data_IF_309066628215
#
_entry.id   IF_309066628215
#
_cell.length_a   1.000
_cell.length_b   1.000
_cell.length_c   1.000
_cell.angle_alpha   90.00
_cell.angle_beta   90.00
_cell.angle_gamma   90.00
#
_symmetry.space_group_name_H-M   'P 1'
#
loop_
_entity.id
_entity.type
_entity.pdbx_description
1 polymer ?
#
# COMPACT_ATOMS: atom_id res chain seq x y z
N UNK A 1 5.50 -7.42 -6.79
CA UNK A 1 6.79 -7.02 -5.81
C UNK A 1 7.78 -6.16 -6.11
N UNK A 2 8.55 -6.70 -7.90
CA UNK A 2 9.10 -5.31 -8.19
C UNK A 2 9.23 -3.83 -7.82
N UNK A 3 7.51 -3.34 -8.02
CA UNK A 3 7.47 -1.70 -7.12
C UNK A 3 7.41 -1.82 -5.97
N UNK A 4 6.55 -2.52 -5.22
CA UNK A 4 6.94 -2.22 -3.68
C UNK A 4 8.37 -2.60 -3.22
N UNK A 5 9.62 -3.52 -3.83
CA UNK A 5 10.84 -3.42 -3.49
C UNK A 5 11.19 -1.96 -3.63
N UNK A 6 11.25 -1.58 -5.14
CA UNK A 6 11.64 -0.68 -5.54
C UNK A 6 11.54 0.62 -5.11
N UNK A 7 10.01 0.94 -4.33
CA UNK A 7 9.25 2.10 -3.27
C UNK A 7 10.28 1.89 -2.02
N UNK A 8 10.84 0.66 -1.55
CA UNK A 8 11.20 0.68 0.08
C UNK A 8 12.44 1.06 -0.36
N UNK A 9 13.71 0.42 -1.64
CA UNK A 9 14.64 1.23 -1.79
C UNK A 9 15.03 2.44 -2.02
N UNK A 10 13.97 3.30 -2.48
CA UNK A 10 13.54 4.88 -2.26
C UNK A 10 13.41 5.29 -1.25
N UNK A 11 12.85 4.80 -0.38
CA UNK A 11 12.43 5.07 0.90
C UNK A 11 13.40 5.01 2.05
N UNK A 12 14.71 4.09 1.60
CA UNK A 12 15.68 3.71 2.27
C UNK A 12 16.97 5.23 2.11
N UNK A 13 16.87 5.78 0.97
CA UNK A 13 17.43 6.54 0.19
C UNK A 13 17.33 8.04 0.96
N UNK A 14 15.79 8.19 1.34
CA UNK A 14 15.15 9.23 1.72
C UNK A 14 15.44 9.70 3.24
N UNK A 15 16.52 8.93 3.77
CA UNK A 15 16.06 9.06 5.33
C UNK A 15 14.96 9.20 6.38
N UNK A 16 15.25 7.83 7.04
CA UNK A 16 13.76 7.35 8.17
C UNK A 16 12.64 8.46 8.69
N UNK A 17 11.93 8.88 8.10
CA UNK A 17 11.63 10.22 9.42
C UNK A 17 9.89 9.97 9.25
N UNK A 18 9.17 9.85 10.08
CA UNK A 18 7.89 9.91 9.82
C UNK A 18 7.05 10.56 8.95
N UNK A 19 7.88 12.08 9.13
CA UNK A 19 7.32 13.13 8.53
C UNK A 19 8.12 12.96 6.64
N UNK A 20 8.62 12.04 6.58
CA UNK A 20 9.34 11.67 5.08
C UNK A 20 7.64 10.47 4.47
N UNK A 21 7.48 9.39 5.42
CA UNK A 21 6.68 8.80 5.22
C UNK A 21 4.81 9.61 4.18
N UNK A 22 4.65 10.72 5.32
CA UNK A 22 3.47 11.50 4.99
C UNK A 22 3.34 12.27 3.91
N UNK A 23 5.22 12.73 3.32
CA UNK A 23 5.24 12.93 2.08
C UNK A 23 5.07 12.26 0.72
N UNK A 24 5.71 11.12 0.74
CA UNK A 24 5.58 9.80 0.13
C UNK A 24 4.04 9.56 0.07
N UNK A 25 2.77 9.59 0.70
CA UNK A 25 1.80 9.58 0.25
C UNK A 25 0.90 8.72 1.61
N UNK A 26 1.37 8.84 2.64
CA UNK A 26 0.91 8.07 4.06
C UNK A 26 -1.07 8.37 4.20
N UNK A 27 -1.52 7.48 4.23
CA UNK A 27 -2.91 7.68 4.52
C UNK A 27 -3.30 8.63 5.77
N UNK A 28 -3.33 9.83 5.57
CA UNK A 28 -3.72 11.15 6.70
C UNK A 28 -5.16 11.45 6.17
N UNK A 29 -5.97 11.08 7.33
CA UNK A 29 -7.38 11.71 6.97
C UNK A 29 -7.38 13.33 7.07
N UNK A 30 -6.97 13.99 7.64
CA UNK A 30 -7.30 15.36 7.38
C UNK A 30 -6.78 15.67 5.72
N UNK A 31 -5.58 14.76 5.34
CA UNK A 31 -5.21 15.39 4.48
C UNK A 31 -6.06 14.56 2.73
N UNK A 32 -6.49 13.50 3.22
CA UNK A 32 -7.58 13.09 2.46
C UNK A 32 -9.11 14.18 2.31
N UNK A 33 -9.33 14.72 3.63
CA UNK A 33 -10.64 15.29 3.70
C UNK A 33 -10.49 16.60 2.65
N UNK A 34 -9.18 17.32 2.64
CA UNK A 34 -8.59 18.09 1.97
C UNK A 34 -8.73 18.07 0.83
N UNK A 35 -9.18 16.83 -0.08
CA UNK A 35 -8.89 16.41 -1.33
C UNK A 35 -7.37 15.26 -1.67
N UNK A 36 -6.54 15.55 -0.94
CA UNK A 36 -5.69 14.52 -1.45
C UNK A 36 -6.04 13.27 -1.58
N UNK A 37 -6.98 12.87 -2.62
CA UNK A 37 -7.59 11.77 -2.97
C UNK A 37 -6.56 10.42 -3.60
N UNK A 38 -5.39 10.31 -4.24
CA UNK A 38 -4.52 9.56 -4.08
C UNK A 38 -3.65 9.15 -2.94
N UNK A 39 -3.80 9.61 -1.85
CA UNK A 39 -3.60 8.68 -0.47
C UNK A 39 -4.39 7.94 -0.07
N UNK A 40 -5.65 7.49 -0.92
CA UNK A 40 -6.44 6.35 -0.72
C UNK A 40 -6.01 5.00 -1.29
N UNK A 41 -4.81 5.15 -2.26
CA UNK A 41 -3.85 4.48 -3.08
C UNK A 41 -2.50 4.04 -2.69
N UNK A 42 -1.57 5.42 -2.56
CA UNK A 42 -0.30 5.78 -2.26
C UNK A 42 0.25 4.92 -0.94
N UNK A 43 -0.98 4.83 0.05
CA UNK A 43 -0.44 3.78 1.12
C UNK A 43 -0.08 2.52 1.22
N UNK A 44 -0.72 1.84 -0.21
CA UNK A 44 -0.30 0.71 -0.45
C UNK A 44 0.81 0.04 -0.95
N UNK A 45 2.16 0.85 -1.24
CA UNK A 45 3.34 0.68 -1.89
C UNK A 45 4.39 1.18 -0.57
N UNK A 46 3.61 2.14 0.32
CA UNK A 46 4.83 2.29 1.62
C UNK A 46 4.92 1.34 2.56
N UNK A 47 6.00 0.90 3.25
CA UNK A 47 6.09 -0.05 3.97
C UNK A 47 6.69 0.38 5.39
N UNK A 48 6.57 -0.13 6.61
CA UNK A 48 7.24 1.08 7.54
C UNK A 48 8.34 -0.08 7.98
N UNK A 49 8.64 -0.79 7.61
CA UNK A 49 9.66 -1.62 8.00
C UNK A 49 9.87 -2.92 7.04
N UNK A 50 11.33 -3.93 6.69
CA UNK A 50 11.77 -4.68 6.01
C UNK A 50 10.87 -6.18 5.81
N UNK A 51 10.16 -6.03 7.27
CA UNK A 51 9.72 -7.27 7.95
C UNK A 51 8.42 -7.29 7.30
N UNK A 52 7.79 -6.03 7.56
CA UNK A 52 6.61 -5.68 6.90
C UNK A 52 6.51 -6.07 5.23
N UNK A 53 7.63 -5.52 4.59
CA UNK A 53 7.26 -5.78 3.30
C UNK A 53 7.42 -6.91 2.48
N UNK A 54 8.90 -7.84 3.70
CA UNK A 54 8.70 -9.44 3.34
C UNK A 54 7.66 -10.15 3.83
N UNK A 55 6.41 -9.70 4.67
CA UNK A 55 5.33 -10.92 4.92
C UNK A 55 4.64 -10.29 3.89
N UNK A 56 3.70 -9.70 3.29
CA UNK A 56 3.69 -9.16 2.19
C UNK A 56 3.53 -9.70 1.11
N UNK A 57 4.64 -9.50 0.73
CA UNK A 57 5.46 -10.33 -0.73
C UNK A 57 5.56 -11.61 -0.30
N UNK A 58 5.72 -12.37 0.64
CA UNK A 58 5.51 -13.76 0.95
C UNK A 58 3.82 -14.18 0.65
N UNK A 59 2.87 -13.29 1.06
CA UNK A 59 1.36 -13.52 1.22
C UNK A 59 1.25 -13.49 -0.53
N UNK A 60 1.04 -12.10 -1.29
CA UNK A 60 1.25 -11.91 -2.73
C UNK A 60 1.44 -13.12 -3.23
N UNK A 61 3.04 -13.09 -3.00
CA UNK A 61 3.87 -14.26 -4.21
C UNK A 61 2.94 -16.04 -3.32
N UNK A 62 2.66 -16.24 -2.56
CA UNK A 62 2.16 -17.18 -2.04
C UNK A 62 0.33 -17.51 -2.66
N UNK A 63 -0.20 -16.52 -2.45
CA UNK A 63 -1.93 -16.37 -3.20
C UNK A 63 -1.89 -16.03 -4.21
N UNK A 64 -1.29 -15.15 -4.98
CA UNK A 64 -1.75 -14.05 -6.01
C UNK A 64 -1.65 -15.16 -7.41
N UNK A 65 -0.33 -15.90 -7.52
CA UNK A 65 -0.23 -16.27 -8.86
C UNK A 65 -1.56 -17.66 -8.93
N UNK A 66 -1.82 -17.95 -8.18
CA UNK A 66 -3.07 -19.55 -7.69
C UNK A 66 -4.46 -18.31 -8.47
N UNK A 67 -4.48 -17.28 -7.78
CA UNK A 67 -5.64 -16.50 -8.13
C UNK A 67 -5.51 -15.63 -9.58
N UNK A 68 -4.42 -15.64 -9.80
CA UNK A 68 -3.94 -14.57 -11.27
C UNK A 68 -4.45 -15.96 -12.23
N UNK A 69 -4.29 -17.14 -12.20
CA UNK A 69 -3.90 -18.18 -13.23
C UNK A 69 -5.28 -18.74 -13.31
N UNK A 70 -6.33 -18.30 -12.58
CA UNK A 70 -7.56 -18.53 -12.35
C UNK A 70 -8.36 -17.16 -13.06
N UNK A 71 -8.18 -16.42 -12.56
CA UNK A 71 -9.15 -15.05 -13.10
C UNK A 71 -8.51 -14.34 -14.33
N UNK A 72 -7.46 -14.29 -14.75
CA UNK A 72 -6.16 -13.68 -15.57
C UNK A 72 -6.33 -12.68 -15.23
N UNK A 73 -4.58 -11.99 -15.61
CA UNK A 73 -3.72 -11.12 -15.17
C UNK A 73 -4.26 -9.68 -15.24
N UNK A 74 -5.25 -9.46 -16.25
CA UNK A 74 -6.31 -7.75 -16.02
C UNK A 74 -7.44 -8.17 -14.96
N UNK A 75 -7.86 -8.92 -14.91
CA UNK A 75 -8.74 -9.15 -13.71
C UNK A 75 -8.21 -9.25 -12.28
N UNK A 76 -6.64 -10.05 -12.00
CA UNK A 76 -6.38 -10.05 -10.88
C UNK A 76 -5.86 -8.35 -10.83
N UNK A 77 -4.80 -7.62 -11.67
CA UNK A 77 -4.84 -6.22 -11.63
C UNK A 77 -5.77 -5.43 -10.80
N UNK A 78 -7.42 -5.84 -11.42
CA UNK A 78 -8.14 -4.85 -11.01
C UNK A 78 -8.93 -4.81 -9.84
N UNK A 79 -8.79 -6.34 -9.12
CA UNK A 79 -8.80 -7.28 -7.90
C UNK A 79 -7.90 -6.33 -7.24
N UNK A 80 -6.43 -6.14 -7.39
CA UNK A 80 -5.70 -5.96 -6.43
C UNK A 80 -5.79 -4.49 -6.00
N UNK A 81 -6.04 -4.05 -6.97
CA UNK A 81 -6.08 -2.47 -7.08
C UNK A 81 -7.54 -1.92 -6.45
N UNK A 82 -8.39 -2.63 -6.60
CA UNK A 82 -9.91 -2.26 -5.79
C UNK A 82 -9.59 -2.48 -4.16
N UNK A 83 -9.03 -3.96 -3.67
CA UNK A 83 -8.95 -4.41 -2.44
C UNK A 83 -8.22 -3.30 -2.02
N UNK A 84 -6.54 -2.88 -1.99
CA UNK A 84 -5.97 -1.76 -1.88
C UNK A 84 -6.76 -0.22 -1.67
N UNK A 85 -7.47 -0.04 -2.57
CA UNK A 85 -8.53 0.94 -2.44
C UNK A 85 -9.60 0.85 -1.19
N UNK A 86 -10.04 -0.61 -1.29
CA UNK A 86 -11.20 -0.64 -0.48
C UNK A 86 -11.10 -0.93 1.39
N UNK A 87 -9.48 -1.44 1.29
CA UNK A 87 -9.01 -1.68 2.48
C UNK A 87 -8.26 0.10 3.24
N UNK A 88 -7.80 0.70 2.72
CA UNK A 88 -7.40 1.84 2.79
C UNK A 88 -8.61 2.27 3.27
N UNK A 89 -9.89 2.37 2.56
CA UNK A 89 -11.01 3.60 2.42
C UNK A 89 -11.94 2.84 4.18
N UNK A 90 -11.54 1.43 4.52
CA UNK A 90 -12.31 1.29 5.44
C UNK A 90 -11.31 1.33 6.54
N UNK A 91 -9.80 2.18 6.40
CA UNK A 91 -9.15 2.11 7.95
C UNK A 91 -9.02 3.84 7.62
N UNK A 92 -9.47 4.19 6.53
CA UNK A 92 -10.07 5.65 6.54
C UNK A 92 -11.19 6.30 7.47
N UNK A 93 -12.61 5.46 7.32
CA UNK A 93 -13.84 5.06 8.06
C UNK A 93 -13.49 4.91 9.68
N UNK A 94 -12.76 3.82 9.43
CA UNK A 94 -13.11 3.20 10.83
C UNK A 94 -11.84 3.27 11.74
N UNK A 95 -10.64 4.41 11.68
CA UNK A 95 -9.68 4.75 12.28
C UNK A 95 -8.85 6.05 12.09
N UNK A 96 -8.74 7.07 12.69
CA UNK A 96 -8.05 8.44 12.53
C UNK A 96 -6.81 8.12 12.44
N UNK A 97 -5.81 6.93 13.02
CA UNK A 97 -4.50 6.94 13.10
C UNK A 97 -3.96 7.12 11.68
N UNK A 98 -2.68 7.49 11.41
CA UNK A 98 -2.01 7.46 9.99
C UNK A 98 -2.35 5.83 9.54
N UNK A 99 -1.89 5.08 8.50
CA UNK A 99 -1.36 4.22 8.35
C UNK A 99 -0.47 3.93 6.78
N UNK A 100 0.28 2.67 6.97
CA UNK A 100 1.01 2.37 5.82
C UNK A 100 0.75 1.11 5.18
N UNK A 101 1.23 0.49 3.60
CA UNK A 101 0.92 -0.81 3.49
C UNK A 101 -0.29 -1.53 3.02
N UNK A 102 -0.12 -2.40 2.37
CA UNK A 102 -1.42 -3.01 1.64
C UNK A 102 -2.02 -4.01 2.37
N UNK A 103 -1.81 -4.40 3.95
CA UNK A 103 -2.41 -5.35 4.67
C UNK A 103 -3.65 -4.87 5.15
#
# INVERSE_FOLDING_TARGET
>A
MVINALCYALQLLSQDSALSLTLWGAKVNSLIASGQLWRLITPAFLHSSLLHLVVNSYALNSFCPHVELVAGSQRFSVLYLTSAFTGTLASYALTSAPSLGAS
#
